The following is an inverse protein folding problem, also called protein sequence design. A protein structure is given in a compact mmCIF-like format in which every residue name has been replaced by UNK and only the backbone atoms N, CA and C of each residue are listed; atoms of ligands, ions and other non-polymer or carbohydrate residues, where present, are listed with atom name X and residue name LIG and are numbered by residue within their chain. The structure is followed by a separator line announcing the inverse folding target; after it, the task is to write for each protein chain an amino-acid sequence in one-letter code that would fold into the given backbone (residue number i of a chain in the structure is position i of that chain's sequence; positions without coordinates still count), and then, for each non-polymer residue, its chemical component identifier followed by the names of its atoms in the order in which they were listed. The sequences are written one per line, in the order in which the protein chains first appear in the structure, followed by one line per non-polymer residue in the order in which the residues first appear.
data_IF_448855620774
#
_entry.id   IF_448855620774
#
_cell.length_a   1.000
_cell.length_b   1.000
_cell.length_c   1.000
_cell.angle_alpha   90.00
_cell.angle_beta   90.00
_cell.angle_gamma   90.00
#
_symmetry.space_group_name_H-M   'P 1'
#
loop_
_entity.id
_entity.type
_entity.pdbx_description
1 polymer ?
#
# COMPACT_ATOMS: atom_id res chain seq x y z
N UNK A 1 27.89 23.84 -10.20
CA UNK A 1 27.25 22.49 -10.11
C UNK A 1 26.62 22.47 -10.96
N UNK A 2 26.62 21.63 -11.89
CA UNK A 2 25.54 21.61 -13.09
C UNK A 2 24.40 20.63 -12.45
N UNK A 3 23.28 21.00 -12.32
CA UNK A 3 21.89 20.34 -11.91
C UNK A 3 22.07 19.71 -13.73
N UNK A 4 22.36 17.79 -13.80
CA UNK A 4 21.71 17.22 -14.38
C UNK A 4 20.49 16.95 -14.90
N UNK A 5 19.93 17.38 -15.42
CA UNK A 5 17.87 17.30 -16.19
C UNK A 5 18.17 15.83 -17.05
N UNK A 6 17.32 15.22 -16.05
CA UNK A 6 17.20 13.90 -16.58
C UNK A 6 15.47 14.13 -17.03
N UNK A 7 15.40 14.04 -18.57
CA UNK A 7 14.18 13.90 -18.64
C UNK A 7 13.73 12.28 -19.55
N UNK A 8 13.02 11.35 -18.64
CA UNK A 8 12.30 10.21 -18.78
C UNK A 8 10.80 10.66 -19.60
N UNK A 9 10.66 10.11 -20.91
CA UNK A 9 9.60 10.36 -21.68
C UNK A 9 8.83 8.84 -21.35
N UNK A 10 7.97 9.00 -21.08
CA UNK A 10 7.25 7.18 -20.86
C UNK A 10 5.88 7.53 -21.53
N UNK A 11 5.86 6.93 -22.54
CA UNK A 11 4.23 6.91 -23.19
C UNK A 11 3.21 5.30 -22.92
N UNK A 12 2.43 5.38 -22.28
CA UNK A 12 1.94 4.02 -22.22
C UNK A 12 0.05 4.07 -22.36
N UNK A 13 -0.41 3.32 -22.45
CA UNK A 13 -1.41 2.57 -21.58
C UNK A 13 -2.09 2.08 -21.39
N UNK A 14 -2.72 1.84 -19.94
CA UNK A 14 -2.97 0.94 -19.05
C UNK A 14 -4.41 0.54 -18.73
N UNK A 15 -4.51 -0.26 -19.00
CA UNK A 15 -6.17 -0.81 -19.12
C UNK A 15 -6.46 -1.70 -18.07
N UNK A 16 -7.14 -1.80 -16.99
CA UNK A 16 -7.53 -2.32 -15.91
C UNK A 16 -8.84 -2.96 -16.13
N UNK A 17 -8.99 -4.66 -15.12
CA UNK A 17 -9.87 -4.96 -15.10
C UNK A 17 -10.32 -5.12 -13.48
N UNK A 18 -11.07 -5.17 -13.37
CA UNK A 18 -11.61 -5.31 -11.34
C UNK A 18 -13.13 -6.33 -11.70
N UNK A 19 -12.55 -7.44 -10.78
CA UNK A 19 -13.71 -8.44 -10.38
C UNK A 19 -13.68 -8.60 -9.13
N UNK A 20 -15.13 -8.58 -8.43
CA UNK A 20 -15.50 -8.81 -7.19
C UNK A 20 -16.64 -9.21 -7.19
N UNK A 21 -16.86 -10.57 -6.08
CA UNK A 21 -18.36 -10.97 -5.94
C UNK A 21 -17.83 -11.86 -4.71
N UNK A 22 -18.95 -11.73 -3.87
CA UNK A 22 -19.31 -12.46 -2.90
C UNK A 22 -19.53 -13.75 -3.20
N UNK A 23 -18.80 -14.90 -2.71
CA UNK A 23 -19.15 -16.53 -3.24
C UNK A 23 -19.58 -17.47 -2.11
N UNK A 24 -19.74 -16.74 -0.87
CA UNK A 24 -20.64 -17.21 0.52
C UNK A 24 -21.26 -15.83 1.58
N UNK A 25 -22.27 -15.74 1.78
CA UNK A 25 -22.61 -15.29 2.93
C UNK A 25 -23.99 -15.77 3.20
N UNK A 26 -24.29 -16.29 5.02
CA UNK A 26 -24.93 -16.25 5.56
C UNK A 26 -25.72 -15.82 6.70
N UNK A 27 -25.19 -14.26 6.53
CA UNK A 27 -25.72 -13.42 7.02
C UNK A 27 -24.86 -13.51 8.57
N UNK A 28 -24.09 -14.53 9.16
CA UNK A 28 -22.98 -14.82 10.05
C UNK A 28 -21.73 -14.44 9.88
N UNK A 29 -21.25 -15.99 8.44
CA UNK A 29 -19.91 -15.17 7.88
C UNK A 29 -20.18 -14.80 6.29
N UNK A 30 -19.04 -14.41 5.65
CA UNK A 30 -19.03 -14.07 4.70
C UNK A 30 -17.57 -14.22 3.89
N UNK A 31 -17.56 -14.59 2.64
CA UNK A 31 -15.91 -15.29 1.78
C UNK A 31 -16.50 -14.02 0.62
N UNK A 32 -15.44 -13.20 0.15
CA UNK A 32 -15.82 -12.25 -0.62
C UNK A 32 -14.05 -12.51 -1.65
N UNK A 33 -14.34 -12.96 -2.72
CA UNK A 33 -12.91 -12.94 -3.92
C UNK A 33 -12.74 -11.57 -4.60
N UNK A 34 -12.20 -10.93 -4.51
CA UNK A 34 -12.24 -9.72 -5.46
C UNK A 34 -10.40 -10.15 -6.89
N UNK A 35 -10.79 -9.61 -7.68
CA UNK A 35 -9.71 -9.75 -8.43
C UNK A 35 -8.81 -8.51 -9.73
N UNK A 36 -7.89 -8.14 -9.56
CA UNK A 36 -7.30 -7.23 -11.07
C UNK A 36 -6.68 -8.06 -11.90
N UNK A 37 -6.61 -7.15 -12.89
CA UNK A 37 -5.61 -7.41 -13.99
C UNK A 37 -5.46 -6.68 -14.51
N UNK A 38 -3.97 -5.66 -14.64
CA UNK A 38 -3.72 -4.73 -15.31
C UNK A 38 -2.38 -5.14 -16.47
N UNK A 39 -2.76 -4.10 -17.60
CA UNK A 39 -1.81 -4.13 -18.46
C UNK A 39 -1.08 -2.66 -18.74
N UNK A 40 -0.11 -2.50 -19.21
CA UNK A 40 0.49 -1.78 -19.56
C UNK A 40 1.68 -1.84 -20.60
N UNK A 41 1.45 -1.29 -21.93
CA UNK A 41 1.93 -0.71 -23.37
C UNK A 41 2.63 0.45 -22.36
N UNK A 42 3.90 0.04 -22.90
CA UNK A 42 5.62 0.96 -22.68
C UNK A 42 6.38 1.16 -23.67
N UNK A 43 6.52 2.10 -23.64
CA UNK A 43 8.27 2.48 -24.21
C UNK A 43 9.21 3.38 -23.69
N UNK A 44 10.41 3.62 -23.28
CA UNK A 44 11.26 4.28 -22.28
C UNK A 44 12.15 5.08 -23.22
N UNK A 45 12.04 6.48 -23.45
CA UNK A 45 13.84 7.13 -23.64
C UNK A 45 13.99 8.10 -22.31
N UNK A 46 14.91 7.91 -21.91
CA UNK A 46 16.22 8.40 -21.03
C UNK A 46 17.16 9.12 -21.62
N UNK A 47 16.92 10.22 -20.85
CA UNK A 47 18.63 11.41 -21.51
C UNK A 47 19.31 12.17 -20.44
N UNK A 48 20.22 12.07 -20.70
CA UNK A 48 20.94 12.98 -19.91
C UNK A 48 22.03 13.72 -20.89
N UNK A 49 22.19 14.97 -20.15
CA UNK A 49 22.69 15.84 -20.91
C UNK A 49 22.42 16.04 -22.22
N UNK A 50 21.54 15.60 -23.11
CA UNK A 50 20.69 15.43 -24.01
C UNK A 50 21.78 14.51 -24.94
N UNK A 51 21.71 13.62 -24.46
CA UNK A 51 22.22 12.37 -25.11
C UNK A 51 21.22 10.95 -24.43
N UNK A 52 20.61 10.34 -25.12
CA UNK A 52 19.88 9.19 -24.60
C UNK A 52 20.92 7.97 -24.10
N UNK A 53 20.80 7.76 -22.93
CA UNK A 53 21.44 7.01 -22.27
C UNK A 53 20.17 5.31 -21.81
N UNK A 54 18.86 6.02 -21.90
CA UNK A 54 18.30 4.40 -22.21
C UNK A 54 17.25 4.49 -23.33
N UNK A 55 17.12 3.91 -23.95
CA UNK A 55 15.91 3.14 -25.12
C UNK A 55 15.44 1.93 -24.83
N UNK A 56 14.00 1.70 -24.58
CA UNK A 56 13.04 0.59 -24.88
C UNK A 56 12.32 0.84 -26.10
N UNK A 57 11.77 0.08 -27.08
CA UNK A 57 10.65 -0.32 -27.63
C UNK A 57 9.63 -0.49 -27.16
N UNK A 58 9.00 -0.63 -27.94
CA UNK A 58 7.36 -1.27 -27.03
C UNK A 58 7.39 -2.70 -26.35
N UNK A 59 6.73 -2.47 -25.33
CA UNK A 59 6.90 -3.48 -24.72
C UNK A 59 5.51 -3.77 -23.54
N UNK A 60 5.03 -4.90 -23.74
CA UNK A 60 3.74 -4.90 -22.54
C UNK A 60 4.23 -5.85 -21.15
N UNK A 61 4.00 -5.00 -20.04
CA UNK A 61 3.82 -5.57 -18.95
C UNK A 61 2.41 -5.88 -18.77
N UNK A 62 2.15 -7.13 -17.75
CA UNK A 62 1.10 -7.68 -16.91
C UNK A 62 1.26 -7.81 -15.65
N UNK A 63 0.25 -6.91 -15.13
CA UNK A 63 0.34 -7.59 -13.38
C UNK A 63 -1.48 -8.02 -13.22
N UNK A 64 -1.44 -8.97 -11.92
CA UNK A 64 -2.42 -9.70 -11.88
C UNK A 64 -2.57 -9.74 -10.08
N UNK A 65 -3.48 -9.87 -9.57
CA UNK A 65 -3.86 -10.18 -8.03
C UNK A 65 -5.22 -11.02 -7.94
N UNK A 66 -5.27 -11.49 -7.17
CA UNK A 66 -6.14 -11.98 -6.15
C UNK A 66 -6.51 -12.25 -4.89
N UNK A 67 -7.44 -11.87 -4.62
CA UNK A 67 -7.92 -11.67 -3.04
C UNK A 67 -8.85 -12.01 -2.34
N UNK A 68 -8.82 -12.76 -1.43
CA UNK A 68 -9.78 -13.32 -0.80
C UNK A 68 -10.08 -12.45 0.87
N UNK A 69 -11.59 -12.33 1.26
CA UNK A 69 -11.50 -11.62 2.11
C UNK A 69 -12.65 -12.65 3.35
N UNK A 70 -12.30 -12.83 4.01
CA UNK A 70 -13.06 -13.71 5.18
C UNK A 70 -13.70 -12.58 6.13
N UNK A 71 -15.22 -12.66 6.48
CA UNK A 71 -15.86 -12.19 7.74
C UNK A 71 -16.81 -12.74 8.80
N UNK A 72 -16.52 -12.88 9.79
CA UNK A 72 -17.21 -13.98 10.84
C UNK A 72 -17.66 -12.97 12.01
N UNK A 73 -19.04 -12.91 12.27
CA UNK A 73 -19.85 -12.31 13.12
C UNK A 73 -19.49 -13.30 14.88
N UNK A 74 -18.87 -12.93 15.99
CA UNK A 74 -19.02 -13.63 16.30
C UNK A 74 -20.14 -13.53 17.40
N UNK A 75 -20.66 -11.99 17.42
CA UNK A 75 -21.84 -11.73 17.91
C UNK A 75 -22.18 -9.84 17.54
N UNK A 76 -23.49 -9.49 18.31
CA UNK A 76 -23.56 -8.09 18.06
C UNK A 76 -22.52 -6.79 18.22
N UNK A 77 -21.38 -7.09 18.92
CA UNK A 77 -20.35 -6.31 18.72
C UNK A 77 -19.52 -6.43 18.04
N UNK A 78 -19.33 -7.87 18.06
CA UNK A 78 -17.88 -8.34 17.71
C UNK A 78 -17.68 -9.04 16.21
N UNK A 79 -16.56 -8.94 15.22
CA UNK A 79 -16.95 -9.16 13.66
C UNK A 79 -15.30 -9.62 13.39
N UNK A 80 -14.80 -10.78 13.23
CA UNK A 80 -13.12 -11.08 13.21
C UNK A 80 -13.51 -10.78 11.60
N UNK A 81 -12.15 -10.96 10.99
CA UNK A 81 -12.00 -10.91 9.31
C UNK A 81 -10.45 -11.13 9.34
N UNK A 82 -10.56 -11.77 8.18
CA UNK A 82 -8.94 -11.88 7.48
C UNK A 82 -9.13 -11.51 5.94
N UNK A 83 -7.58 -10.90 5.56
CA UNK A 83 -7.75 -10.71 4.17
C UNK A 83 -6.28 -11.91 3.55
N UNK A 84 -6.34 -12.15 2.19
CA UNK A 84 -5.41 -12.85 2.41
C UNK A 84 -4.88 -12.79 0.12
N UNK A 85 -3.85 -11.73 -0.11
CA UNK A 85 -3.78 -11.70 -1.33
C UNK A 85 -2.64 -12.43 -1.95
N UNK A 86 -2.85 -13.19 -3.20
CA UNK A 86 -1.61 -13.56 -4.04
C UNK A 86 -2.04 -12.13 -5.11
N UNK A 87 -0.56 -11.84 -5.61
CA UNK A 87 -0.70 -11.07 -7.14
C UNK A 87 0.60 -11.72 -7.60
N UNK A 88 1.19 -11.50 -8.71
CA UNK A 88 1.94 -12.05 -10.02
C UNK A 88 1.73 -10.96 -10.56
N UNK A 89 3.09 -10.53 -11.08
CA UNK A 89 3.95 -9.69 -12.32
C UNK A 89 3.93 -8.21 -11.65
N UNK A 90 4.66 -7.65 -12.58
CA UNK A 90 5.23 -6.25 -11.92
C UNK A 90 4.42 -5.08 -12.95
N UNK A 91 3.92 -4.09 -11.66
CA UNK A 91 3.97 -2.82 -12.27
C UNK A 91 4.83 -1.95 -13.05
N UNK A 92 4.46 -1.71 -14.57
CA UNK A 92 5.62 -0.78 -15.02
C UNK A 92 7.55 -1.44 -14.87
N UNK A 93 7.42 -2.21 -15.13
CA UNK A 93 9.11 -2.70 -15.25
C UNK A 93 9.69 -1.35 -16.07
N UNK A 94 10.86 0.13 -15.22
CA UNK A 94 11.66 0.48 -15.69
C UNK A 94 12.53 0.06 -16.11
N UNK A 95 13.06 -1.09 -15.14
CA UNK A 95 14.76 -1.62 -14.61
C UNK A 95 14.24 -3.42 -15.35
N UNK A 96 13.40 -3.35 -16.59
CA UNK A 96 13.65 -5.07 -17.30
C UNK A 96 14.02 -5.80 -16.09
N UNK A 97 13.72 -6.18 -15.19
CA UNK A 97 13.93 -7.74 -14.27
C UNK A 97 12.79 -8.17 -14.65
N UNK A 98 14.10 -9.66 -14.82
CA UNK A 98 12.50 -11.06 -15.39
C UNK A 98 12.66 -11.39 -14.67
N UNK A 99 11.91 -11.05 -13.33
CA UNK A 99 11.42 -11.17 -12.26
C UNK A 99 9.26 -11.84 -12.50
N UNK A 100 9.24 -11.39 -13.43
CA UNK A 100 7.21 -11.55 -14.05
C UNK A 100 6.69 -12.52 -13.70
N UNK A 101 7.49 -13.84 -13.03
CA UNK A 101 6.54 -15.01 -12.88
C UNK A 101 6.36 -15.53 -11.48
N UNK A 102 6.62 -14.48 -10.67
CA UNK A 102 6.77 -14.96 -8.97
C UNK A 102 5.21 -14.41 -8.79
N UNK A 103 4.78 -15.68 -8.11
CA UNK A 103 3.11 -15.68 -7.27
C UNK A 103 3.74 -14.86 -6.12
N UNK A 104 3.30 -14.03 -5.03
CA UNK A 104 3.46 -13.73 -4.04
C UNK A 104 2.56 -13.04 -3.28
N UNK A 105 2.63 -13.26 -2.05
CA UNK A 105 2.00 -12.80 -1.03
C UNK A 105 2.14 -11.22 -0.81
N UNK A 106 0.99 -10.53 -1.18
CA UNK A 106 1.13 -9.09 -0.57
C UNK A 106 0.35 -8.56 0.62
N UNK A 107 -1.03 -9.05 0.55
CA UNK A 107 -1.05 -8.50 1.69
C UNK A 107 -2.23 -10.08 2.44
N UNK A 108 -1.49 -10.11 3.86
CA UNK A 108 -2.09 -11.23 4.65
C UNK A 108 -2.19 -10.76 6.30
N UNK A 109 -3.27 -10.48 6.95
CA UNK A 109 -3.57 -9.69 7.90
C UNK A 109 -4.61 -10.68 8.67
N UNK A 110 -5.29 -10.58 9.70
CA UNK A 110 -6.34 -10.64 10.35
C UNK A 110 -6.65 -9.80 11.32
N UNK A 111 -8.02 -9.81 11.78
CA UNK A 111 -8.53 -8.44 12.67
C UNK A 111 -9.74 -9.16 13.42
N UNK A 112 -10.15 -8.04 14.16
CA UNK A 112 -11.23 -7.94 14.76
C UNK A 112 -11.72 -6.26 14.40
N UNK A 113 -12.90 -6.38 14.02
CA UNK A 113 -13.84 -5.00 14.49
C UNK A 113 -14.54 -5.00 16.21
N UNK A 114 -14.92 -4.18 16.76
CA UNK A 114 -15.44 -3.55 18.26
C UNK A 114 -16.53 -2.71 18.12
N UNK A 115 -17.82 -2.93 18.08
CA UNK A 115 -18.58 -1.95 17.72
C UNK A 115 -18.72 -1.25 16.26
N UNK A 116 -18.75 -0.29 16.10
CA UNK A 116 -19.01 0.21 14.28
C UNK A 116 -17.46 0.91 14.15
N UNK A 117 -17.17 1.58 15.39
CA UNK A 117 -16.06 2.34 15.63
C UNK A 117 -15.24 2.06 15.37
N UNK A 118 -14.42 0.60 16.30
CA UNK A 118 -12.67 -0.02 16.26
C UNK A 118 -12.77 -0.81 15.40
N UNK A 119 -11.47 -0.54 15.01
CA UNK A 119 -10.57 -2.23 14.30
C UNK A 119 -9.27 -2.39 14.72
N UNK A 120 -8.98 -3.67 15.23
CA UNK A 120 -7.38 -3.98 15.04
C UNK A 120 -7.07 -5.05 14.20
N UNK A 121 -5.92 -4.80 13.24
CA UNK A 121 -5.62 -6.05 12.73
C UNK A 121 -4.14 -6.20 13.18
N UNK A 122 -3.18 -7.86 12.62
CA UNK A 122 -2.16 -8.09 12.83
C UNK A 122 -1.74 -8.43 11.53
N UNK A 123 -0.08 -8.93 10.74
CA UNK A 123 0.29 -8.99 9.78
C UNK A 123 0.80 -7.90 8.86
N UNK A 124 0.43 -7.91 7.34
CA UNK A 124 0.89 -6.92 6.68
C UNK A 124 -0.95 -5.95 6.56
N UNK A 125 -0.87 -4.91 7.29
CA UNK A 125 -1.80 -4.06 8.00
C UNK A 125 -2.20 -3.10 6.54
N UNK A 126 -1.40 -2.86 5.61
CA UNK A 126 -1.39 -2.05 4.67
C UNK A 126 -3.09 -1.58 4.03
N UNK A 127 -3.86 -2.76 3.87
CA UNK A 127 -5.09 -2.45 3.35
C UNK A 127 -6.08 -2.20 4.18
N UNK A 128 -5.85 -2.67 5.22
CA UNK A 128 -6.45 -2.22 6.92
C UNK A 128 -6.46 -1.15 7.28
N UNK A 129 -5.10 -0.29 7.02
CA UNK A 129 -4.70 0.80 7.47
C UNK A 129 -3.14 1.04 8.22
N UNK A 130 -2.89 1.80 7.22
CA UNK A 130 -1.32 2.25 8.15
C UNK A 130 -1.35 4.11 8.02
N UNK A 131 -0.27 4.40 9.27
CA UNK A 131 -0.01 5.66 9.27
C UNK A 131 -0.06 6.12 8.18
N UNK A 132 0.72 6.21 7.43
CA UNK A 132 1.09 6.82 6.06
C UNK A 132 -0.17 7.98 4.85
N UNK A 133 -1.29 6.32 5.45
CA UNK A 133 -2.29 6.43 4.60
C UNK A 133 -3.03 8.11 4.54
N UNK A 134 -2.66 8.83 5.81
CA UNK A 134 -3.23 10.04 5.92
C UNK A 134 -2.83 11.19 5.18
N UNK A 135 -1.29 11.37 4.75
CA UNK A 135 -0.52 11.61 3.88
C UNK A 135 0.15 11.51 2.52
N UNK A 136 -0.18 10.07 2.26
CA UNK A 136 0.07 9.42 0.90
C UNK A 136 -1.03 9.57 -0.11
N UNK A 137 -0.40 10.31 -0.96
CA UNK A 137 -1.10 10.86 -2.57
C UNK A 137 -0.87 10.14 -3.42
N UNK A 138 -1.61 9.09 -3.61
CA UNK A 138 -1.36 8.07 -4.66
C UNK A 138 -2.01 8.83 -5.77
N UNK A 139 -0.89 8.61 -6.83
CA UNK A 139 -1.16 9.47 -8.03
C UNK A 139 -0.74 8.74 -9.05
N UNK A 140 -1.84 8.93 -9.81
CA UNK A 140 -2.24 8.05 -10.87
C UNK A 140 -0.70 7.15 -12.21
N UNK A 141 0.52 7.66 -11.57
CA UNK A 141 1.69 7.27 -11.81
C UNK A 141 2.24 6.32 -10.94
N UNK A 142 2.05 4.92 -11.21
CA UNK A 142 3.07 4.33 -10.39
C UNK A 142 4.63 4.01 -10.44
N UNK A 143 4.95 4.25 -9.48
CA UNK A 143 6.57 4.40 -9.48
C UNK A 143 6.55 5.87 -9.48
N UNK A 144 6.23 6.89 -9.14
CA UNK A 144 6.57 7.96 -9.07
C UNK A 144 5.16 8.71 -7.65
N UNK A 145 5.11 7.87 -6.90
CA UNK A 145 4.60 8.05 -5.42
C UNK A 145 5.37 8.81 -4.76
N UNK A 146 4.75 9.76 -4.13
CA UNK A 146 5.31 10.58 -3.27
C UNK A 146 5.80 10.61 -1.92
N UNK A 147 5.05 9.39 -1.52
CA UNK A 147 6.01 9.24 -0.27
C UNK A 147 6.50 7.69 -0.58
N UNK A 148 6.38 6.75 -1.46
CA UNK A 148 6.99 5.52 -0.89
C UNK A 148 8.60 5.40 -1.42
N UNK A 149 8.64 6.59 -2.23
CA UNK A 149 9.84 6.78 -3.06
C UNK A 149 11.20 7.24 -1.90
N UNK A 150 10.31 8.09 -1.38
CA UNK A 150 11.51 8.70 0.30
C UNK A 150 10.97 7.81 1.40
N UNK A 151 10.46 7.06 1.67
CA UNK A 151 9.48 6.78 2.86
C UNK A 151 9.50 5.07 2.47
N UNK A 152 10.55 4.32 2.72
CA UNK A 152 10.11 2.80 2.31
C UNK A 152 9.06 2.53 4.11
N UNK A 153 8.33 2.47 2.98
CA UNK A 153 6.28 1.86 4.31
C UNK A 153 6.50 0.49 4.90
N UNK A 154 5.82 0.52 5.97
CA UNK A 154 6.59 -0.93 6.58
C UNK A 154 4.89 -1.93 6.49
N UNK A 155 4.40 -1.09 5.78
CA UNK A 155 3.14 -1.67 6.07
C UNK A 155 2.98 -3.33 5.22
N UNK A 156 3.93 -4.02 4.02
CA UNK A 156 4.26 -5.10 3.55
C UNK A 156 5.30 -5.78 4.46
N UNK A 157 5.42 -4.89 5.69
CA UNK A 157 7.12 -6.04 6.93
C UNK A 157 6.13 -7.63 7.57
N UNK A 158 4.74 -7.52 7.09
CA UNK A 158 4.31 -9.03 7.78
C UNK A 158 4.37 -8.98 9.51
N UNK A 159 4.42 -8.25 10.11
CA UNK A 159 4.83 -8.35 11.50
C UNK A 159 3.81 -7.10 12.27
N UNK A 160 3.01 -6.26 11.43
CA UNK A 160 2.84 -5.32 12.00
C UNK A 160 1.18 -5.46 13.14
N UNK A 161 0.85 -4.45 13.64
CA UNK A 161 -0.09 -4.08 14.73
C UNK A 161 -0.82 -2.95 14.37
N UNK A 162 -2.34 -2.89 13.92
CA UNK A 162 -2.88 -1.21 13.59
C UNK A 162 -4.21 -1.62 14.20
N UNK A 163 -4.12 -0.54 14.87
CA UNK A 163 -6.11 -0.08 16.01
C UNK A 163 -6.14 1.12 14.76
N UNK A 164 -7.45 0.53 14.43
CA UNK A 164 -8.25 1.98 13.47
C UNK A 164 -9.74 2.62 14.26
N UNK A 165 -9.76 3.67 14.52
CA UNK A 165 -11.04 4.30 15.03
C UNK A 165 -11.69 5.36 13.53
N UNK A 166 -12.67 4.83 13.71
CA UNK A 166 -13.72 5.94 12.39
C UNK A 166 -14.91 6.09 13.15
N UNK A 167 -14.96 7.29 13.02
CA UNK A 167 -16.18 8.59 14.39
C UNK A 167 -16.57 9.35 12.84
N UNK A 168 -17.93 8.91 11.89
CA UNK A 168 -18.24 9.93 11.22
C UNK A 168 -17.15 10.56 10.36
N UNK A 169 -16.73 11.55 10.42
CA UNK A 169 -15.67 12.25 9.66
C UNK A 169 -14.21 11.81 10.08
N UNK A 170 -14.19 11.58 11.11
CA UNK A 170 -13.05 11.30 11.54
C UNK A 170 -12.64 9.62 11.59
N UNK A 171 -11.52 9.96 10.69
CA UNK A 171 -10.02 8.72 11.26
C UNK A 171 -9.25 8.87 11.79
N UNK A 172 -8.97 7.79 12.92
CA UNK A 172 -7.49 7.42 13.24
C UNK A 172 -7.11 6.28 13.16
N UNK A 173 -5.70 6.64 13.10
CA UNK A 173 -4.80 4.90 12.75
C UNK A 173 -3.97 4.88 13.81
N UNK A 174 -3.38 4.00 15.02
CA UNK A 174 -1.97 3.55 15.16
C UNK A 174 -1.59 2.75 15.26
N UNK A 175 -0.46 2.62 14.33
CA UNK A 175 0.42 1.09 13.78
C UNK A 175 1.73 0.91 14.85
N UNK A 176 2.20 -0.18 14.73
CA UNK A 176 3.48 -0.83 15.25
C UNK A 176 4.12 -2.13 14.42
N UNK A 177 5.11 -1.60 14.04
CA UNK A 177 5.96 -2.92 13.29
C UNK A 177 7.18 -3.28 13.96
N UNK A 178 7.11 -4.84 14.48
CA UNK A 178 7.25 -5.41 15.09
C UNK A 178 8.52 -6.35 14.54
N UNK A 179 9.93 -6.46 15.19
CA UNK A 179 10.73 -7.19 14.06
C UNK A 179 11.37 -8.45 15.35
N UNK A 180 11.83 -9.29 14.14
CA UNK A 180 12.40 -10.34 15.97
C UNK A 180 13.58 -9.75 15.58
N UNK A 181 14.71 -9.34 15.13
CA UNK A 181 16.04 -8.81 15.12
C UNK A 181 16.25 -7.91 16.64
N UNK A 182 16.79 -8.37 17.15
CA UNK A 182 16.90 -7.31 18.89
C UNK A 182 17.78 -6.22 18.61
N UNK A 183 18.18 -6.47 17.56
CA UNK A 183 18.87 -5.06 16.92
C UNK A 183 17.97 -3.84 16.27
N UNK A 184 16.51 -4.31 15.71
CA UNK A 184 15.92 -3.80 15.12
C UNK A 184 14.82 -2.80 16.08
N UNK A 185 14.75 -1.95 15.95
CA UNK A 185 14.03 -1.01 17.68
C UNK A 185 11.73 -1.56 16.63
N UNK A 186 11.41 -1.17 17.70
CA UNK A 186 9.89 -0.84 17.13
C UNK A 186 9.80 0.16 16.40
N UNK A 187 9.11 0.03 14.99
CA UNK A 187 8.54 1.52 14.62
C UNK A 187 7.32 1.52 14.94
N UNK A 188 7.11 2.44 14.74
CA UNK A 188 5.07 3.12 15.63
C UNK A 188 4.73 4.41 14.36
N UNK A 189 3.67 4.40 14.22
CA UNK A 189 2.87 5.33 13.92
C UNK A 189 1.76 5.64 14.12
N UNK A 190 1.41 6.89 13.95
CA UNK A 190 -0.27 7.40 14.43
C UNK A 190 -0.46 8.36 13.11
N UNK A 191 -1.71 8.84 12.81
CA UNK A 191 -2.43 9.41 11.96
C UNK A 191 -3.83 9.49 12.07
N UNK A 192 -4.62 10.83 11.84
CA UNK A 192 -5.68 11.22 11.40
C UNK A 192 -6.31 11.73 10.20
N UNK A 193 -7.31 11.54 9.73
CA UNK A 193 -7.83 12.06 8.44
C UNK A 193 -9.28 12.50 9.09
N UNK A 194 -9.41 13.81 8.41
CA UNK A 194 -10.95 14.20 8.59
C UNK A 194 -11.90 14.76 7.47
N UNK A 195 -12.82 14.26 7.03
CA UNK A 195 -13.41 14.76 5.89
C UNK A 195 -14.30 15.82 6.12
N UNK A 196 -13.65 17.53 5.57
CA UNK A 196 -14.66 18.26 5.86
C UNK A 196 -15.91 18.26 5.29
N UNK A 197 -15.99 17.76 3.99
CA UNK A 197 -16.89 17.72 3.39
C UNK A 197 -17.08 16.46 2.32
N UNK A 198 -17.58 16.43 1.32
CA UNK A 198 -17.46 15.31 0.31
C UNK A 198 -16.50 15.48 -0.77
N UNK A 199 -15.48 16.71 -1.11
CA UNK A 199 -14.75 16.92 -1.93
C UNK A 199 -12.90 16.95 -1.08
N UNK A 200 -12.89 17.39 0.31
CA UNK A 200 -11.94 17.79 1.18
C UNK A 200 -11.71 16.88 1.91
N UNK A 201 -10.83 16.29 2.12
CA UNK A 201 -10.23 15.62 3.55
C UNK A 201 -8.42 16.31 3.94
N UNK A 202 -8.56 16.28 5.33
CA UNK A 202 -7.32 16.88 5.56
C UNK A 202 -7.29 16.23 6.40
N UNK A 203 -5.29 15.36 6.06
CA UNK A 203 -4.89 14.46 7.31
C UNK A 203 -3.47 15.14 7.36
N UNK A 204 -3.22 14.48 8.88
CA UNK A 204 -1.86 14.43 9.04
C UNK A 204 -1.16 12.87 9.85
N UNK A 205 0.22 12.65 9.43
CA UNK A 205 1.10 11.91 9.99
C UNK A 205 1.89 11.74 10.72
N UNK A 206 2.35 11.40 11.82
CA UNK A 206 4.07 10.91 11.92
C UNK A 206 3.95 9.48 11.95
N UNK A 207 5.38 8.89 11.49
CA UNK A 207 5.95 7.83 11.67
C UNK A 207 6.75 7.56 12.10
N UNK A 208 7.84 7.32 13.72
CA UNK A 208 9.03 6.77 13.87
C UNK A 208 9.46 5.35 13.01
N UNK A 209 10.29 5.22 12.57
CA UNK A 209 10.75 3.57 11.79
C UNK A 209 12.53 3.97 12.02
N UNK A 210 12.50 4.07 13.33
CA UNK A 210 14.37 3.68 14.32
C UNK A 210 14.39 2.28 13.63
N UNK A 211 15.88 2.34 13.71
CA UNK A 211 16.69 1.44 12.91
C UNK A 211 16.61 0.30 12.11
N UNK A 212 15.68 1.39 11.05
CA UNK A 212 15.19 0.04 9.88
C UNK A 212 15.70 -0.24 8.70
N UNK A 213 16.63 0.18 8.43
CA UNK A 213 18.08 0.70 7.32
C UNK A 213 18.82 -0.50 7.71
N UNK A 214 19.84 -1.02 6.81
CA UNK A 214 20.94 -1.74 6.67
C UNK A 214 22.34 -0.86 7.41
N UNK A 215 22.25 0.15 6.91
CA UNK A 215 22.88 0.80 7.86
C UNK A 215 22.47 1.37 9.37
N UNK A 216 21.36 1.40 10.25
CA UNK A 216 20.92 1.20 10.84
C UNK A 216 20.95 2.92 11.21
N UNK A 217 20.05 3.88 10.25
CA UNK A 217 19.82 5.03 9.96
C UNK A 217 18.52 5.36 10.57
N UNK A 218 17.86 6.14 11.97
CA UNK A 218 16.87 6.49 12.62
C UNK A 218 16.58 7.09 11.91
N UNK A 219 14.84 7.42 11.52
CA UNK A 219 14.13 8.49 10.80
C UNK A 219 12.86 8.46 10.87
N UNK A 220 12.13 9.87 10.65
CA UNK A 220 11.08 10.08 11.25
C UNK A 220 10.43 10.65 10.33
N UNK A 221 9.25 10.48 9.44
CA UNK A 221 8.50 10.96 8.67
C UNK A 221 7.11 11.55 9.29
N UNK A 222 6.97 12.91 8.70
CA UNK A 222 5.66 13.55 9.51
C UNK A 222 5.27 14.15 8.13
N UNK A 223 3.58 14.38 8.08
CA UNK A 223 3.24 15.21 7.08
C UNK A 223 1.96 15.51 7.30
N UNK A 224 1.25 16.52 6.38
CA UNK A 224 -0.13 17.18 6.27
C UNK A 224 -0.37 17.02 4.66
N UNK A 225 -2.01 16.46 4.58
CA UNK A 225 -2.20 16.45 3.29
C UNK A 225 -3.62 17.27 3.27
N UNK A 226 -4.13 17.49 1.71
CA UNK A 226 -5.64 17.94 1.81
C UNK A 226 -5.80 17.83 0.27
#
# INVERSE_FOLDING_TARGET
MKKTLVALAVAGISTSALAAGNIYDNGTTSFNLKGEIDTYVSTVEGKENGKTVVKRDVDVDLWAKIQIDAEHKLNEDVKVFGSFELENGEFFDKDNSSDHARVRTDDLYFGAYFGDNWGVAFGEVGDFGDSLDAITIDNTNEGLGYVDDFVKSKESAGHAVSVKGSFDKLTVIADAYLDQDEKIDTAFGLSAQYAINDMFTVGASYQDQENRDAAGTDYQVMGAAV
#
